data_IF_370328339281
#
_entry.id   IF_370328339281
#
_cell.length_a   1.000
_cell.length_b   1.000
_cell.length_c   1.000
_cell.angle_alpha   90.00
_cell.angle_beta   90.00
_cell.angle_gamma   90.00
#
_symmetry.space_group_name_H-M   'P 1'
#
loop_
_entity.id
_entity.type
_entity.pdbx_description
1 polymer ?
#
# COMPACT_ATOMS: atom_id res chain seq x y z
N UNK A 1 0.34 15.18 -6.62
CA UNK A 1 1.45 14.04 -7.43
C UNK A 1 1.85 12.68 -6.22
N UNK A 2 2.06 11.51 -6.39
CA UNK A 2 2.17 10.61 -5.74
C UNK A 2 3.34 10.30 -4.96
N UNK A 3 3.50 10.12 -4.21
CA UNK A 3 5.35 9.88 -3.71
C UNK A 3 5.39 8.20 -2.59
N UNK A 4 6.09 7.43 -2.92
CA UNK A 4 6.89 6.39 -2.85
C UNK A 4 8.44 5.74 -2.03
N UNK A 5 8.06 5.38 -0.65
CA UNK A 5 9.16 5.20 -0.28
C UNK A 5 9.14 3.76 0.24
N UNK A 6 10.38 3.32 0.39
CA UNK A 6 10.40 1.50 1.05
C UNK A 6 12.21 1.90 1.79
N UNK A 7 11.77 0.70 2.64
CA UNK A 7 12.84 0.90 3.24
C UNK A 7 12.83 -0.67 3.75
N UNK A 8 14.41 -1.17 3.81
CA UNK A 8 14.65 -2.10 4.35
C UNK A 8 15.76 -2.02 5.22
N UNK A 9 16.09 -2.26 6.85
CA UNK A 9 17.41 -1.86 7.19
C UNK A 9 17.51 -2.67 8.68
N UNK A 10 18.89 -2.70 9.35
CA UNK A 10 18.80 -3.20 10.76
C UNK A 10 18.91 -2.21 11.66
N UNK A 11 18.16 -1.17 11.28
CA UNK A 11 17.33 -0.04 12.30
C UNK A 11 16.05 0.01 12.19
N UNK A 12 14.97 0.76 13.04
CA UNK A 12 13.90 0.79 12.64
C UNK A 12 13.74 1.97 12.18
N UNK A 13 12.82 1.43 11.11
CA UNK A 13 12.35 2.04 9.75
C UNK A 13 11.53 3.27 9.42
N UNK A 14 10.17 3.04 10.50
CA UNK A 14 8.98 4.04 10.99
C UNK A 14 9.55 5.45 10.57
N UNK A 15 10.70 5.97 11.39
CA UNK A 15 10.43 7.47 11.58
C UNK A 15 11.35 7.76 9.95
N UNK A 16 12.18 6.69 9.35
CA UNK A 16 13.09 6.87 8.17
C UNK A 16 11.72 7.51 7.36
N UNK A 17 10.88 6.58 7.03
CA UNK A 17 9.51 6.63 6.18
C UNK A 17 8.66 7.72 6.36
N UNK A 18 8.11 8.08 7.45
CA UNK A 18 7.62 9.21 7.77
C UNK A 18 8.51 11.01 7.12
N UNK A 19 9.64 10.70 7.36
CA UNK A 19 10.46 11.67 7.22
C UNK A 19 10.76 12.19 5.77
N UNK A 20 10.88 11.12 5.06
CA UNK A 20 10.90 10.83 3.57
C UNK A 20 9.85 11.25 3.12
N UNK A 21 8.07 10.88 3.45
CA UNK A 21 7.19 11.64 3.03
C UNK A 21 6.89 13.07 2.93
N UNK A 22 7.45 13.49 4.15
CA UNK A 22 8.06 15.13 4.45
C UNK A 22 8.67 15.89 3.37
N UNK A 23 9.69 14.96 3.11
CA UNK A 23 10.08 15.79 1.78
C UNK A 23 9.43 15.55 0.47
N UNK A 24 8.79 14.99 0.58
CA UNK A 24 7.57 14.50 -0.67
C UNK A 24 6.14 15.68 -0.91
N UNK A 25 6.35 15.91 0.48
CA UNK A 25 4.78 17.19 0.68
C UNK A 25 4.75 18.05 -0.49
N UNK A 26 5.51 18.41 -0.92
CA UNK A 26 5.77 20.20 -1.44
C UNK A 26 5.23 19.67 -3.03
N UNK A 27 4.49 18.33 -3.08
CA UNK A 27 4.20 18.06 -4.77
C UNK A 27 2.72 18.46 -5.03
N UNK A 28 2.16 17.96 -3.09
CA UNK A 28 0.79 18.16 -3.19
C UNK A 28 0.20 16.33 -3.07
N UNK A 29 -0.92 16.55 -1.89
CA UNK A 29 -1.53 14.99 -1.92
C UNK A 29 -2.86 15.18 -0.82
N UNK A 30 -3.50 13.91 -0.65
CA UNK A 30 -4.57 14.60 -0.19
C UNK A 30 -4.33 13.41 1.39
N UNK A 31 -3.87 12.32 1.12
CA UNK A 31 -3.91 11.10 2.04
C UNK A 31 -2.60 10.65 2.44
N UNK A 32 -2.31 10.34 3.12
CA UNK A 32 -0.98 9.16 3.77
C UNK A 32 -0.93 8.19 4.42
N UNK A 33 0.26 7.28 4.17
CA UNK A 33 0.18 6.01 4.85
C UNK A 33 1.18 4.90 4.78
N UNK A 34 1.12 4.19 5.89
CA UNK A 34 2.79 3.23 6.02
C UNK A 34 2.23 1.74 6.49
N UNK A 35 2.97 1.10 6.12
CA UNK A 35 3.07 -0.14 6.24
C UNK A 35 4.13 -0.47 7.32
N UNK A 36 3.90 -1.01 8.02
CA UNK A 36 5.27 -1.31 8.84
C UNK A 36 5.33 -3.05 9.44
N UNK A 37 6.36 -3.66 8.15
CA UNK A 37 6.48 -5.32 8.99
C UNK A 37 7.19 -5.45 10.76
N UNK A 38 6.43 -6.40 11.40
CA UNK A 38 6.69 -6.74 12.52
C UNK A 38 6.67 -8.11 12.49
N UNK A 39 7.42 -8.69 13.73
CA UNK A 39 7.79 -10.26 13.87
C UNK A 39 6.40 -11.01 13.44
N UNK A 40 4.87 -10.66 14.11
CA UNK A 40 3.93 -11.19 13.99
C UNK A 40 2.76 -10.19 13.27
N UNK A 41 3.20 -9.12 13.15
CA UNK A 41 1.93 -8.57 12.21
C UNK A 41 2.14 -7.21 11.10
N UNK A 42 1.45 -6.56 11.04
CA UNK A 42 2.03 -5.54 9.84
C UNK A 42 0.89 -4.41 10.98
N UNK A 43 2.29 -3.44 11.39
CA UNK A 43 1.16 -2.17 11.41
C UNK A 43 0.83 -1.24 10.34
N UNK A 44 -0.41 -1.18 10.07
CA UNK A 44 -0.81 -0.37 9.25
C UNK A 44 -1.60 0.24 9.29
N UNK A 45 -1.04 1.90 9.46
CA UNK A 45 -1.67 2.99 9.39
C UNK A 45 -1.55 4.33 7.65
N UNK A 46 -3.04 4.98 8.47
CA UNK A 46 -3.35 5.59 7.26
C UNK A 46 -4.20 6.95 7.75
N UNK A 47 -3.92 8.15 7.15
CA UNK A 47 -4.72 9.11 7.61
C UNK A 47 -5.01 10.32 6.12
N UNK A 48 -6.30 10.72 6.09
CA UNK A 48 -6.62 11.27 5.73
C UNK A 48 -6.17 12.82 5.57
N UNK A 49 -4.86 13.58 4.84
CA UNK A 49 -4.47 15.12 4.90
C UNK A 49 -3.33 15.07 5.25
N UNK A 50 -2.60 15.64 6.24
CA UNK A 50 -1.41 15.95 6.32
C UNK A 50 -0.23 15.01 6.51
N UNK A 51 1.09 14.47 6.31
CA UNK A 51 2.29 13.57 7.34
C UNK A 51 1.80 13.58 8.22
N UNK A 52 1.64 14.76 8.92
CA UNK A 52 2.25 15.39 10.31
C UNK A 52 0.94 14.60 11.17
N UNK A 53 -0.44 14.24 10.53
CA UNK A 53 -1.19 13.01 11.24
C UNK A 53 -0.70 11.80 11.19
N UNK A 54 -0.06 11.51 10.13
CA UNK A 54 0.38 10.00 10.10
C UNK A 54 1.44 9.88 11.03
N UNK A 55 2.43 11.23 10.94
CA UNK A 55 3.26 11.00 12.47
C UNK A 55 2.89 10.80 13.52
N UNK A 56 1.54 11.99 13.97
CA UNK A 56 1.36 11.66 15.29
C UNK A 56 0.87 10.39 15.56
N UNK A 57 0.20 9.71 14.77
CA UNK A 57 -0.39 8.19 14.67
C UNK A 57 0.97 6.97 15.30
N UNK A 58 1.90 7.44 14.21
CA UNK A 58 3.39 6.75 14.24
C UNK A 58 4.10 7.06 15.54
N UNK A 59 4.10 7.93 16.38
CA UNK A 59 4.82 8.35 17.91
C UNK A 59 3.61 7.30 18.95
N UNK A 60 2.24 7.67 18.57
CA UNK A 60 1.42 7.08 19.44
C UNK A 60 1.19 5.43 19.55
N UNK A 61 1.40 4.91 18.90
CA UNK A 61 1.81 3.31 18.58
C UNK A 61 3.18 3.12 18.61
N UNK A 62 4.33 3.88 18.29
CA UNK A 62 5.51 3.12 18.52
C UNK A 62 5.84 2.14 17.76
N UNK A 63 5.40 1.63 16.77
CA UNK A 63 5.97 0.79 16.16
C UNK A 63 7.41 0.49 15.86
N UNK A 64 7.87 -0.85 15.99
CA UNK A 64 9.19 -0.95 15.53
C UNK A 64 9.32 -1.91 14.33
N UNK A 65 9.81 -2.16 13.50
CA UNK A 65 10.04 -2.03 12.10
C UNK A 65 11.31 -2.01 11.53
N UNK A 66 12.40 -3.16 11.07
CA UNK A 66 12.79 -2.83 9.88
C UNK A 66 12.86 -3.01 8.35
N UNK A 67 11.95 -3.46 8.11
CA UNK A 67 10.88 -3.14 6.73
C UNK A 67 9.54 -2.86 6.52
N UNK A 68 9.88 -1.64 6.02
CA UNK A 68 8.35 -1.17 5.61
C UNK A 68 8.18 -0.04 4.65
N UNK A 69 7.01 0.12 3.97
CA UNK A 69 6.43 1.12 2.86
C UNK A 69 5.73 2.37 3.41
N UNK A 70 5.68 3.44 2.33
CA UNK A 70 4.99 4.32 2.70
C UNK A 70 4.72 5.38 1.85
N UNK A 71 3.42 6.01 1.59
CA UNK A 71 2.97 6.38 0.11
C UNK A 71 2.66 8.06 0.75
N UNK A 72 2.17 8.81 -0.29
CA UNK A 72 1.74 9.88 -0.48
C UNK A 72 0.52 10.11 -1.16
N UNK A 73 -0.31 9.72 -1.08
CA UNK A 73 -1.22 9.70 -2.10
C UNK A 73 -2.15 11.28 -3.11
N UNK A 74 -2.08 11.29 -3.85
CA UNK A 74 -2.89 12.08 -4.94
C UNK A 74 -4.04 11.46 -5.94
N UNK A 75 -5.14 11.54 -5.02
CA UNK A 75 -6.84 10.79 -5.69
C UNK A 75 -6.74 11.00 -7.29
N UNK A 76 -7.11 10.01 -7.69
CA UNK A 76 -7.55 9.87 -9.39
C UNK A 76 -8.13 9.07 -9.70
N UNK A 77 -8.80 8.13 -9.20
CA UNK A 77 -9.74 7.30 -8.62
C UNK A 77 -10.21 7.04 -7.65
N UNK A 78 -11.69 7.07 -6.57
CA UNK A 78 -11.89 7.60 -5.59
C UNK A 78 -12.13 8.30 -4.54
N UNK A 79 -12.69 8.87 -4.10
CA UNK A 79 -12.50 9.96 -3.17
C UNK A 79 -11.32 9.80 -1.63
N UNK A 80 -10.49 11.39 -1.54
CA UNK A 80 -9.67 11.05 -0.83
C UNK A 80 -10.64 10.61 0.44
N UNK A 81 -10.07 9.46 1.12
CA UNK A 81 -10.43 8.81 2.45
C UNK A 81 -9.35 8.07 3.15
N UNK A 82 -9.73 7.19 4.23
CA UNK A 82 -8.09 6.34 4.71
C UNK A 82 -8.34 4.95 4.12
N UNK A 83 -9.69 5.20 3.61
CA UNK A 83 -9.64 3.02 2.93
C UNK A 83 -9.15 3.74 1.74
N UNK A 84 -9.25 4.36 0.71
CA UNK A 84 -8.42 4.60 -0.26
C UNK A 84 -7.27 5.14 -0.03
N UNK A 85 -6.83 5.34 0.69
CA UNK A 85 -5.16 5.60 1.37
C UNK A 85 -4.30 4.32 0.91
N UNK A 86 -3.43 4.68 0.24
CA UNK A 86 -2.11 3.89 0.00
C UNK A 86 -1.44 3.92 1.55
N UNK A 87 -0.69 2.36 2.11
CA UNK A 87 -0.64 1.46 1.30
C UNK A 87 -1.98 0.26 1.01
N UNK A 88 -2.10 -0.05 0.20
CA UNK A 88 -3.55 -1.46 0.27
C UNK A 88 -2.86 -2.46 0.34
N UNK A 89 -4.08 -3.81 0.76
CA UNK A 89 -3.41 -4.85 1.52
C UNK A 89 -4.62 -5.65 0.80
N UNK A 90 -4.09 -7.18 0.84
CA UNK A 90 -5.21 -7.87 0.76
C UNK A 90 -4.91 -9.16 2.17
N UNK A 91 -5.58 -9.83 2.55
CA UNK A 91 -5.78 -10.33 3.81
C UNK A 91 -4.74 -10.36 5.26
N UNK A 92 -4.57 -9.19 4.90
CA UNK A 92 -3.07 -8.86 6.25
C UNK A 92 -1.85 -9.38 6.03
N UNK A 93 -1.89 -9.57 4.79
CA UNK A 93 -0.61 -10.71 4.10
C UNK A 93 0.36 -10.11 3.16
N UNK A 94 -0.60 -9.28 1.84
CA UNK A 94 0.28 -8.80 1.11
C UNK A 94 0.07 -7.36 1.36
N UNK A 95 1.17 -6.10 1.37
CA UNK A 95 0.98 -4.91 1.20
C UNK A 95 1.60 -4.04 0.39
N UNK A 96 0.98 -3.09 -0.47
CA UNK A 96 1.70 -2.55 -1.58
C UNK A 96 0.86 -1.38 -1.60
N UNK A 97 2.49 -0.52 -2.50
CA UNK A 97 2.59 1.16 -2.67
C UNK A 97 2.24 0.65 -4.11
N UNK A 98 1.55 1.59 -4.73
CA UNK A 98 1.50 1.55 -6.54
C UNK A 98 1.41 3.28 -6.74
N UNK A 99 1.80 4.05 -7.62
CA UNK A 99 2.07 4.94 -8.60
C UNK A 99 1.80 4.75 -10.21
N UNK A 100 0.45 4.35 -10.32
CA UNK A 100 -0.03 4.51 -11.68
C UNK A 100 -1.18 4.70 -12.20
N UNK A 101 -2.13 3.92 -13.17
CA UNK A 101 -3.23 3.53 -13.58
C UNK A 101 -3.35 2.10 -13.79
N UNK A 102 -4.53 1.34 -13.99
CA UNK A 102 -4.67 -0.07 -14.04
C UNK A 102 -5.81 0.15 -15.27
N UNK A 103 -5.37 0.24 -16.95
CA UNK A 103 -6.58 0.43 -17.55
C UNK A 103 -7.46 -1.38 -17.17
N UNK A 104 -7.20 -2.38 -17.31
CA UNK A 104 -7.84 -3.58 -17.46
C UNK A 104 -8.57 -3.49 -15.67
N UNK A 105 -8.31 -2.58 -15.49
CA UNK A 105 -8.78 -2.85 -13.50
C UNK A 105 -10.27 -3.67 -13.26
N UNK A 106 -11.41 -3.21 -14.60
CA UNK A 106 -12.90 -3.99 -14.00
C UNK A 106 -12.81 -5.14 -14.18
N UNK A 107 -12.03 -5.42 -15.44
CA UNK A 107 -12.11 -7.26 -16.06
C UNK A 107 -11.69 -8.04 -14.96
N UNK A 108 -10.49 -7.40 -14.43
CA UNK A 108 -9.29 -8.10 -13.36
C UNK A 108 -10.08 -8.30 -11.75
N UNK A 109 -11.00 -7.08 -11.87
CA UNK A 109 -11.51 -6.87 -10.28
C UNK A 109 -12.97 -7.84 -10.22
N UNK A 110 -13.78 -8.17 -11.51
CA UNK A 110 -14.80 -9.15 -11.59
C UNK A 110 -14.34 -10.44 -11.61
N UNK A 111 -12.69 -10.68 -12.05
CA UNK A 111 -12.15 -12.18 -11.84
C UNK A 111 -11.56 -12.28 -10.71
N UNK A 112 -11.24 -11.48 -9.51
CA UNK A 112 -11.26 -11.69 -8.29
C UNK A 112 -12.13 -12.01 -7.27
N UNK A 113 -12.87 -10.96 -7.59
CA UNK A 113 -14.07 -11.31 -6.97
C UNK A 113 -15.18 -12.68 -7.05
N UNK A 114 -15.17 -13.16 -8.06
CA UNK A 114 -15.18 -14.73 -8.75
C UNK A 114 -14.39 -15.40 -7.90
N UNK A 115 -12.97 -15.26 -8.16
CA UNK A 115 -12.39 -16.04 -6.82
C UNK A 115 -12.42 -15.52 -5.49
N UNK A 116 -13.22 -15.13 -4.73
CA UNK A 116 -13.73 -14.66 -3.60
C UNK A 116 -12.73 -13.84 -3.02
N UNK A 117 -12.29 -13.05 -3.80
CA UNK A 117 -11.59 -11.54 -3.15
C UNK A 117 -12.82 -10.80 -2.78
N UNK A 118 -12.47 -9.67 -1.85
CA UNK A 118 -13.42 -8.39 -1.41
C UNK A 118 -12.49 -7.25 -1.41
N UNK A 119 -12.70 -6.53 -2.21
CA UNK A 119 -12.58 -5.23 -2.66
C UNK A 119 -13.08 -4.26 -1.21
N UNK A 120 -12.01 -3.45 -0.33
CA UNK A 120 -12.11 -2.34 0.77
C UNK A 120 -12.39 -0.78 0.34
N UNK A 121 -12.03 -0.46 -0.88
CA UNK A 121 -11.55 0.66 -1.63
C UNK A 121 -11.67 0.94 -3.08
N UNK A 122 -12.31 2.15 -3.68
CA UNK A 122 -12.55 2.01 -4.50
C UNK A 122 -11.21 2.28 -5.69
N UNK A 123 -9.97 2.16 -4.69
CA UNK A 123 -8.96 2.35 -5.74
C UNK A 123 -8.92 1.43 -6.54
N UNK A 124 -7.82 1.35 -8.18
CA UNK A 124 -7.66 -0.23 -8.63
C UNK A 124 -6.69 -0.46 -8.39
N UNK A 125 -5.14 0.12 -7.50
CA UNK A 125 -4.11 0.10 -6.54
C UNK A 125 -4.75 -1.21 -5.48
N UNK A 126 -5.33 -1.85 -5.48
CA UNK A 126 -5.83 -2.57 -4.03
C UNK A 126 -5.96 -4.16 -5.16
N UNK A 127 -6.44 -4.00 -6.10
CA UNK A 127 -6.48 -5.10 -7.02
C UNK A 127 -5.07 -5.73 -7.29
N UNK A 128 -3.73 -4.69 -7.23
CA UNK A 128 -2.56 -5.37 -7.41
C UNK A 128 -2.63 -6.58 -6.17
N UNK A 129 -2.63 -5.53 -4.95
CA UNK A 129 -2.41 -6.55 -3.57
C UNK A 129 -3.06 -7.89 -4.06
N UNK A 130 -4.42 -7.85 -4.26
CA UNK A 130 -5.22 -9.25 -4.29
C UNK A 130 -4.79 -10.38 -5.32
N UNK A 131 -4.07 -9.74 -6.45
CA UNK A 131 -3.48 -10.55 -7.60
C UNK A 131 -2.00 -10.57 -6.98
N UNK A 132 -1.51 -10.31 -6.14
CA UNK A 132 -0.23 -10.94 -6.14
C UNK A 132 -0.29 -12.23 -5.08
N UNK A 133 -1.61 -11.68 -3.99
CA UNK A 133 -1.73 -12.89 -3.07
C UNK A 133 -2.91 -14.16 -4.13
N UNK A 134 -3.11 -13.72 -5.01
CA UNK A 134 -4.09 -14.92 -5.03
C UNK A 134 -3.22 -16.10 -6.22
N UNK A 135 -1.70 -15.44 -6.59
CA UNK A 135 -1.13 -16.33 -7.49
C UNK A 135 -0.27 -16.77 -5.97
N UNK A 136 0.40 -16.29 -4.92
CA UNK A 136 1.04 -16.50 -3.95
C UNK A 136 0.04 -18.22 -3.17
N UNK A 137 -1.37 -17.86 -3.14
CA UNK A 137 -1.92 -19.29 -2.94
C UNK A 137 -1.66 -20.26 -4.04
N UNK A 138 -1.38 -20.38 -5.33
CA UNK A 138 -1.20 -21.46 -6.17
C UNK A 138 0.59 -21.63 -5.98
N UNK A 139 0.78 -21.52 -4.61
CA UNK A 139 2.50 -22.04 -4.23
C UNK A 139 3.52 -21.63 -5.63
N UNK A 140 3.17 -20.12 -5.79
CA UNK A 140 4.36 -19.45 -6.29
C UNK A 140 4.98 -18.61 -5.87
N UNK A 141 6.23 -18.65 -5.95
CA UNK A 141 7.73 -17.50 -4.64
C UNK A 141 6.84 -16.03 -5.19
N UNK A 142 7.28 -15.09 -4.14
CA UNK A 142 6.92 -14.28 -4.42
C UNK A 142 7.39 -13.48 -5.64
N UNK A 143 8.61 -13.53 -5.90
CA UNK A 143 9.26 -13.27 -7.26
C UNK A 143 8.17 -13.54 -8.33
N UNK A 144 8.18 -14.66 -8.75
CA UNK A 144 7.44 -15.09 -9.46
C UNK A 144 5.73 -14.77 -9.49
N UNK A 145 5.04 -14.58 -8.39
CA UNK A 145 3.57 -13.54 -8.35
C UNK A 145 3.75 -12.15 -8.66
N UNK A 146 4.72 -11.71 -8.16
CA UNK A 146 5.06 -10.61 -9.19
C UNK A 146 5.26 -10.37 -10.52
N UNK A 147 5.80 -11.19 -11.05
CA UNK A 147 5.81 -11.43 -12.70
C UNK A 147 4.25 -11.47 -13.41
N UNK A 148 3.92 -12.89 -12.55
CA UNK A 148 2.69 -12.84 -13.03
C UNK A 148 1.58 -12.21 -13.00
N UNK A 149 1.36 -11.50 -11.99
CA UNK A 149 0.72 -10.08 -11.84
C UNK A 149 1.01 -9.04 -12.65
N UNK A 150 2.29 -8.76 -12.75
CA UNK A 150 2.61 -7.70 -14.12
C UNK A 150 2.25 -7.71 -15.35
N UNK A 151 2.16 -9.46 -15.58
CA UNK A 151 1.89 -9.86 -16.91
C UNK A 151 0.26 -9.40 -17.35
N UNK A 152 -0.30 -9.89 -16.24
CA UNK A 152 -1.90 -9.52 -16.00
C UNK A 152 -2.19 -7.88 -15.92
N UNK A 153 -1.51 -7.13 -16.01
CA UNK A 153 -1.77 -5.54 -15.82
C UNK A 153 -1.68 -4.90 -17.08
N UNK A 154 -2.65 -4.01 -17.81
CA UNK A 154 -2.28 -2.87 -18.91
C UNK A 154 -2.29 -1.87 -18.16
#
# INVERSE_FOLDING_TARGET
MCGIIAAASNRNVGKLLVQGLHKMEYRGYDSAGIALHQSNQIAHLRTLGKVKLLEEKMIAEKPKSKLGIAHTRWATHGEPSEENAHPHMSNDRVYIVHNGIIENYLDLKEFLKKEGYSFSSETDSELIAHMLEYFLNKDNSMLDSMYLTKEKLE
#
